data_IF_380426751919
#
_entry.id   IF_380426751919
#
_cell.length_a   1.000
_cell.length_b   1.000
_cell.length_c   1.000
_cell.angle_alpha   90.00
_cell.angle_beta   90.00
_cell.angle_gamma   90.00
#
_symmetry.space_group_name_H-M   'P 1'
#
loop_
_entity.id
_entity.type
_entity.pdbx_description
1 polymer ?
#
# COMPACT_ATOMS: atom_id res chain seq x y z
N UNK A 1 9.64 -6.06 18.65
CA UNK A 1 8.39 -6.20 17.60
C UNK A 1 7.30 -6.61 18.16
N UNK A 2 6.11 -5.94 17.74
CA UNK A 2 5.38 -5.79 18.36
C UNK A 2 4.25 -5.61 17.40
N UNK A 3 3.15 -6.88 17.20
CA UNK A 3 2.20 -7.62 16.14
C UNK A 3 1.30 -6.20 15.94
N UNK A 4 0.89 -5.73 14.78
CA UNK A 4 -0.01 -4.89 14.56
C UNK A 4 -0.67 -4.97 13.21
N UNK A 5 -1.70 -4.21 13.67
CA UNK A 5 -3.00 -4.79 11.97
C UNK A 5 -2.94 -3.61 11.72
N UNK A 6 -3.79 -3.45 10.13
CA UNK A 6 -4.02 -2.31 9.62
C UNK A 6 -5.77 -1.78 9.81
N UNK A 7 -5.33 -1.02 10.94
CA UNK A 7 -6.49 0.06 11.36
C UNK A 7 -7.27 0.73 10.56
N UNK A 8 -6.61 1.49 9.77
CA UNK A 8 -7.32 2.42 8.78
C UNK A 8 -6.60 2.99 7.86
N UNK A 9 -6.86 3.33 6.18
CA UNK A 9 -6.18 4.58 5.55
C UNK A 9 -6.92 5.66 5.42
N UNK A 10 -6.21 6.64 5.76
CA UNK A 10 -6.18 8.30 5.37
C UNK A 10 -5.80 9.19 4.29
N UNK A 11 -6.73 10.23 4.83
CA UNK A 11 -5.48 10.96 3.31
C UNK A 11 -5.21 12.34 3.92
N UNK A 12 -4.34 12.74 3.98
CA UNK A 12 -3.95 14.13 4.22
C UNK A 12 -4.60 14.90 3.44
N UNK A 13 -5.71 15.72 3.45
CA UNK A 13 -6.22 16.97 3.02
C UNK A 13 -5.13 18.20 2.65
N UNK A 14 -3.88 18.36 3.32
CA UNK A 14 -3.34 19.27 3.65
C UNK A 14 -2.31 19.58 2.45
N UNK A 15 -1.63 17.96 1.87
CA UNK A 15 -0.61 17.54 1.03
C UNK A 15 -0.86 16.73 0.29
N UNK A 16 -2.38 16.13 0.22
CA UNK A 16 -2.78 15.31 -0.68
C UNK A 16 -2.11 13.49 -0.73
N UNK A 17 -1.89 13.26 0.57
CA UNK A 17 -0.63 12.07 0.42
C UNK A 17 -1.74 11.36 1.38
N UNK A 18 -1.92 9.89 1.36
CA UNK A 18 -2.22 8.95 1.98
C UNK A 18 -1.63 8.13 3.35
N UNK A 19 -1.86 8.09 4.31
CA UNK A 19 -1.84 7.53 5.48
C UNK A 19 -2.01 6.26 5.68
N UNK A 20 -1.27 5.36 6.03
CA UNK A 20 -1.80 3.93 6.45
C UNK A 20 -1.29 3.99 7.78
N UNK A 21 -2.49 3.76 8.30
CA UNK A 21 -2.22 3.87 9.76
C UNK A 21 -2.38 1.82 10.80
N UNK A 22 -1.17 1.47 11.28
CA UNK A 22 -1.15 0.48 11.56
C UNK A 22 -1.12 1.12 13.28
N UNK A 23 -2.09 -0.65 13.97
CA UNK A 23 -2.15 -0.22 15.31
C UNK A 23 -1.92 -1.42 16.01
N UNK A 24 -1.54 -1.49 17.03
CA UNK A 24 -0.99 -2.10 18.08
C UNK A 24 -2.41 -3.45 18.68
N UNK A 25 -2.04 -4.44 18.08
CA UNK A 25 -3.22 -5.60 17.73
C UNK A 25 -3.63 -5.83 19.07
N UNK A 26 -3.20 -5.83 20.42
CA UNK A 26 -3.77 -5.77 21.34
C UNK A 26 -3.56 -4.63 22.83
N UNK A 27 -3.05 -3.09 22.06
CA UNK A 27 -2.87 -1.86 22.36
C UNK A 27 -3.27 -0.96 21.79
N UNK A 28 -3.26 0.14 22.39
CA UNK A 28 -3.60 1.48 21.81
C UNK A 28 -2.53 2.18 20.90
N UNK A 29 -0.99 1.87 21.02
CA UNK A 29 -0.07 2.13 20.38
C UNK A 29 -0.15 2.50 18.51
N UNK A 30 0.40 3.37 17.75
CA UNK A 30 0.33 3.30 16.22
C UNK A 30 1.48 3.37 15.86
N UNK A 31 1.57 3.23 14.59
CA UNK A 31 2.84 3.26 13.86
C UNK A 31 1.68 4.69 12.03
N UNK A 32 2.18 5.78 12.17
CA UNK A 32 2.02 5.91 11.14
C UNK A 32 2.89 6.26 9.37
N UNK A 33 2.69 5.67 8.32
CA UNK A 33 3.45 5.53 7.62
C UNK A 33 2.52 6.35 6.40
N UNK A 34 3.14 7.48 5.29
CA UNK A 34 2.92 7.69 4.22
C UNK A 34 3.10 6.84 3.35
N UNK A 35 2.43 6.67 1.99
CA UNK A 35 2.47 6.12 1.41
C UNK A 35 1.54 6.78 -0.42
N UNK A 36 2.36 5.95 -0.99
CA UNK A 36 1.63 6.72 -2.28
C UNK A 36 0.14 6.12 -2.86
N UNK A 37 -0.05 7.09 -3.39
CA UNK A 37 -1.27 6.64 -3.98
C UNK A 37 -2.11 5.25 -4.71
N UNK A 38 -0.99 5.19 -5.44
CA UNK A 38 -0.65 3.37 -6.01
C UNK A 38 -1.15 2.39 -5.48
N UNK A 39 -0.04 2.59 -4.12
CA UNK A 39 -0.02 1.55 -2.64
C UNK A 39 -1.43 1.47 -2.12
N UNK A 40 -1.60 3.11 -2.02
CA UNK A 40 -2.75 3.22 -0.93
C UNK A 40 -4.48 2.40 -1.75
N UNK A 41 -4.31 2.72 -3.47
CA UNK A 41 -5.82 1.64 -3.88
C UNK A 41 -5.80 0.23 -3.64
N UNK A 42 -4.02 -0.50 -3.96
CA UNK A 42 -4.09 -1.53 -3.42
C UNK A 42 -4.40 -1.52 -2.48
N UNK A 43 -4.39 -1.20 -1.71
CA UNK A 43 -4.55 -1.92 0.24
C UNK A 43 -5.93 -1.60 0.58
N UNK A 44 -6.64 -0.25 0.41
CA UNK A 44 -8.43 -0.50 0.04
C UNK A 44 -8.81 -1.30 -0.38
N UNK A 45 -8.66 -1.33 -2.07
CA UNK A 45 -9.22 -2.51 -2.95
C UNK A 45 -9.36 -3.68 -2.23
N UNK A 46 -8.35 -4.10 -1.48
CA UNK A 46 -7.96 -5.40 -1.55
C UNK A 46 -8.86 -5.33 0.18
N UNK A 47 -8.83 -4.23 0.94
CA UNK A 47 -9.52 -4.35 1.81
C UNK A 47 -10.90 -4.11 2.15
N UNK A 48 -11.91 -3.54 1.12
CA UNK A 48 -13.17 -3.96 0.81
C UNK A 48 -13.57 -4.85 -0.12
N UNK A 49 -12.95 -6.38 -0.56
CA UNK A 49 -13.41 -7.19 -0.73
C UNK A 49 -13.20 -7.46 -2.76
N UNK A 50 -13.04 -6.00 -3.00
CA UNK A 50 -13.44 -5.90 -4.97
C UNK A 50 -12.21 -6.79 -5.13
N UNK A 51 -13.03 -7.51 -5.78
CA UNK A 51 -12.29 -8.24 -6.90
C UNK A 51 -12.45 -8.11 -8.03
N UNK A 52 -11.17 -8.09 -8.63
CA UNK A 52 -10.45 -7.77 -10.28
C UNK A 52 -10.80 -8.76 -11.14
N UNK A 53 -11.06 -8.51 -12.49
CA UNK A 53 -10.46 -9.50 -13.53
C UNK A 53 -9.21 -9.66 -14.01
N UNK A 54 -8.21 -8.87 -13.92
CA UNK A 54 -6.82 -9.40 -13.89
C UNK A 54 -6.36 -9.32 -12.34
N UNK A 55 -5.21 -9.61 -11.90
CA UNK A 55 -4.46 -9.73 -10.67
C UNK A 55 -3.23 -8.22 -11.08
N UNK A 56 -3.40 -7.51 -10.07
CA UNK A 56 -2.83 -5.99 -9.56
C UNK A 56 -1.25 -6.77 -9.37
N UNK A 57 -0.41 -6.15 -9.10
CA UNK A 57 1.43 -5.78 -9.01
C UNK A 57 1.22 -7.06 -7.86
N UNK A 58 0.83 -6.59 -6.50
CA UNK A 58 0.89 -7.05 -4.94
C UNK A 58 -0.47 -8.43 -4.93
N UNK A 59 -1.10 -9.03 -6.10
CA UNK A 59 -2.04 -10.23 -6.18
C UNK A 59 -1.03 -11.22 -7.28
N UNK A 60 -0.47 -10.39 -8.32
CA UNK A 60 0.80 -10.54 -8.94
C UNK A 60 2.18 -11.49 -7.72
N UNK A 61 2.75 -10.31 -6.84
CA UNK A 61 3.74 -10.92 -5.87
C UNK A 61 3.32 -12.06 -4.89
N UNK A 62 2.21 -12.12 -4.65
CA UNK A 62 1.40 -13.34 -4.23
C UNK A 62 1.84 -14.70 -4.78
N UNK A 63 1.23 -14.51 -6.36
CA UNK A 63 0.89 -15.50 -6.95
C UNK A 63 2.32 -16.13 -7.42
N UNK A 64 3.85 -15.21 -7.16
CA UNK A 64 4.77 -15.87 -7.85
C UNK A 64 5.29 -16.38 -6.47
N UNK A 65 5.31 -15.94 -5.34
CA UNK A 65 5.58 -15.97 -3.75
C UNK A 65 5.11 -17.64 -3.89
N UNK A 66 3.58 -18.07 -3.71
CA UNK A 66 2.90 -19.35 -3.75
C UNK A 66 3.12 -20.43 -4.88
N UNK A 67 3.53 -19.76 -6.12
CA UNK A 67 4.10 -20.89 -7.83
C UNK A 67 5.34 -21.45 -7.23
N UNK A 68 6.03 -20.26 -6.65
CA UNK A 68 7.55 -21.01 -6.42
C UNK A 68 7.70 -21.90 -5.33
N UNK A 69 6.92 -22.38 -4.60
CA UNK A 69 6.97 -22.73 -3.38
C UNK A 69 7.38 -21.67 -1.99
N UNK A 70 6.84 -20.72 -1.84
CA UNK A 70 7.12 -20.28 -0.57
C UNK A 70 6.23 -20.13 -0.18
N UNK A 71 6.17 -19.63 1.24
CA UNK A 71 4.60 -19.39 2.00
C UNK A 71 5.37 -17.73 2.93
N UNK A 72 4.88 -16.87 2.55
CA UNK A 72 4.92 -15.51 3.55
C UNK A 72 4.90 -15.96 4.80
N UNK A 73 5.39 -15.87 5.77
CA UNK A 73 5.09 -16.04 7.38
C UNK A 73 4.88 -14.91 8.10
N UNK A 74 5.57 -13.75 7.87
CA UNK A 74 4.99 -12.60 8.53
C UNK A 74 5.59 -11.45 7.46
N UNK A 75 5.40 -10.16 8.13
CA UNK A 75 6.06 -9.01 7.71
C UNK A 75 6.42 -8.24 9.07
N UNK A 76 7.98 -7.61 8.77
CA UNK A 76 8.37 -6.95 9.69
C UNK A 76 8.98 -5.38 9.17
N UNK A 77 8.06 -4.55 10.01
CA UNK A 77 8.66 -3.05 9.90
C UNK A 77 9.65 -2.49 10.75
N UNK A 78 10.96 -2.60 10.17
CA UNK A 78 12.07 -2.83 10.76
C UNK A 78 12.48 -1.23 11.45
N UNK A 79 12.45 -0.32 10.77
CA UNK A 79 13.43 0.81 11.10
C UNK A 79 12.67 2.05 10.45
N UNK A 80 13.36 3.35 10.89
CA UNK A 80 13.48 4.48 9.86
C UNK A 80 14.17 5.08 10.24
N UNK A 81 14.98 5.48 8.93
CA UNK A 81 16.38 6.21 8.54
C UNK A 81 15.87 7.03 7.47
N UNK A 82 16.56 8.39 8.05
CA UNK A 82 16.19 9.44 6.88
C UNK A 82 15.12 9.70 6.32
N UNK A 83 13.79 9.63 7.25
CA UNK A 83 12.97 9.49 6.92
C UNK A 83 12.31 8.49 5.93
N UNK A 84 12.34 7.24 5.65
CA UNK A 84 12.33 6.57 5.06
C UNK A 84 12.00 5.20 5.75
N UNK A 85 10.98 4.66 5.74
CA UNK A 85 10.74 3.55 6.76
C UNK A 85 11.56 2.39 5.96
N UNK A 86 11.78 1.02 6.87
CA UNK A 86 12.11 -0.46 5.87
C UNK A 86 11.40 -1.28 5.91
N UNK A 87 10.63 -2.20 5.36
CA UNK A 87 10.02 -3.31 5.73
C UNK A 87 11.18 -4.57 4.95
N UNK A 88 10.09 -5.59 5.35
CA UNK A 88 10.59 -6.93 4.98
C UNK A 88 9.88 -8.41 5.14
N UNK A 89 9.73 -9.09 4.20
CA UNK A 89 9.03 -9.79 3.99
C UNK A 89 9.99 -11.45 4.42
N UNK A 90 9.55 -11.85 5.24
CA UNK A 90 10.17 -13.67 5.86
C UNK A 90 9.28 -14.95 4.74
N UNK A 91 9.93 -14.97 4.08
CA UNK A 91 9.18 -16.06 2.86
C UNK A 91 10.03 -17.44 3.61
N UNK A 92 9.48 -17.92 4.12
CA UNK A 92 9.48 -19.66 4.15
C UNK A 92 9.72 -20.25 2.99
N UNK A 93 10.71 -21.04 2.48
CA UNK A 93 10.88 -21.53 1.34
C UNK A 93 11.88 -23.05 1.65
N UNK A 94 11.39 -23.97 1.53
CA UNK A 94 12.68 -25.45 1.61
C UNK A 94 12.99 -25.70 2.73
N UNK A 95 12.42 -25.68 3.41
CA UNK A 95 12.90 -25.76 4.73
C UNK A 95 14.00 -24.41 5.75
N UNK A 96 13.76 -23.58 5.06
CA UNK A 96 14.46 -21.99 5.44
C UNK A 96 13.58 -20.69 4.98
N UNK A 97 14.11 -19.64 5.73
CA UNK A 97 13.72 -18.28 5.48
C UNK A 97 14.66 -17.63 4.93
N UNK A 98 13.97 -16.51 3.87
CA UNK A 98 14.41 -16.01 3.11
C UNK A 98 13.68 -14.59 3.75
N UNK A 99 14.88 -13.44 3.92
CA UNK A 99 13.94 -12.35 4.07
C UNK A 99 14.64 -11.19 2.83
N UNK A 100 13.64 -10.78 2.33
CA UNK A 100 13.45 -10.00 1.19
C UNK A 100 13.24 -8.33 1.66
N UNK A 101 14.15 -7.68 1.19
CA UNK A 101 13.64 -6.17 1.40
C UNK A 101 12.89 -5.36 0.63
N UNK A 102 11.83 -4.88 1.32
CA UNK A 102 11.06 -4.22 0.64
C UNK A 102 10.24 -2.86 1.32
N UNK A 103 9.64 -1.64 0.22
CA UNK A 103 8.85 -0.64 1.25
C UNK A 103 7.78 -1.14 2.01
N UNK A 104 7.41 -0.48 2.77
CA UNK A 104 6.50 -0.82 3.92
C UNK A 104 4.83 -1.29 3.48
N UNK A 105 4.62 -0.17 2.49
CA UNK A 105 3.21 -0.27 1.95
C UNK A 105 3.26 -1.64 0.96
N UNK A 106 4.45 -2.17 0.46
CA UNK A 106 4.23 -3.05 -0.25
C UNK A 106 4.40 -4.34 0.23
N UNK A 107 5.35 -4.29 1.50
CA UNK A 107 4.91 -5.42 2.10
C UNK A 107 3.54 -6.04 2.89
N UNK A 108 3.19 -5.04 3.36
CA UNK A 108 1.74 -5.28 4.12
C UNK A 108 0.59 -5.18 2.92
N UNK A 109 0.91 -4.38 1.92
CA UNK A 109 -0.23 -4.96 0.88
C UNK A 109 -0.02 -6.38 0.48
N UNK A 110 0.82 -7.16 0.25
CA UNK A 110 1.08 -8.57 -0.02
C UNK A 110 0.91 -9.57 1.51
N UNK A 111 1.33 -8.88 2.34
CA UNK A 111 0.34 -9.54 3.88
C UNK A 111 -0.73 -9.55 3.58
N UNK A 112 -1.36 -8.70 3.68
CA UNK A 112 -3.09 -8.66 3.75
C UNK A 112 -3.34 -9.72 2.82
N UNK A 113 -3.31 -9.79 1.56
CA UNK A 113 -3.54 -10.46 0.50
C UNK A 113 -2.97 -12.21 1.05
N UNK A 114 -2.46 -12.97 1.92
CA UNK A 114 -1.76 -14.06 2.26
C UNK A 114 -2.54 -14.24 3.94
N UNK A 115 -3.47 -13.10 4.53
CA UNK A 115 -3.35 -13.15 5.91
C UNK A 115 -2.30 -13.35 7.16
N UNK A 116 -1.11 -12.71 6.08
CA UNK A 116 0.35 -13.37 6.97
C UNK A 116 0.52 -11.92 8.37
N UNK A 117 0.70 -12.19 9.25
CA UNK A 117 1.04 -11.33 10.76
C UNK A 117 1.66 -10.37 10.28
N UNK A 118 1.54 -9.06 10.50
CA UNK A 118 2.52 -8.16 10.57
C UNK A 118 3.18 -7.67 12.22
N UNK A 119 4.32 -6.88 12.07
CA UNK A 119 5.45 -6.89 13.07
C UNK A 119 5.78 -5.54 12.93
N UNK A 120 5.79 -4.35 13.51
CA UNK A 120 6.72 -3.24 13.74
C UNK A 120 7.88 -3.29 14.54
N UNK A 121 8.27 -2.69 14.57
CA UNK A 121 9.65 -2.07 15.76
C UNK A 121 9.03 -1.62 17.06
N UNK A 122 9.01 -1.82 18.53
CA UNK A 122 8.91 -1.25 18.92
C UNK A 122 8.73 0.71 19.35
N UNK A 123 10.06 0.52 18.60
CA UNK A 123 10.40 2.12 18.54
C UNK A 123 9.66 2.32 17.90
N UNK A 124 8.64 2.09 16.91
CA UNK A 124 8.27 3.26 15.98
C UNK A 124 7.01 3.05 16.29
N UNK A 125 6.45 2.27 17.16
CA UNK A 125 5.16 2.80 17.50
C UNK A 125 4.99 4.28 18.81
N UNK A 126 3.86 5.04 18.46
CA UNK A 126 3.66 6.06 19.61
C UNK A 126 2.20 5.37 20.11
N UNK A 127 2.25 6.41 21.37
CA UNK A 127 1.08 6.63 22.05
C UNK A 127 -0.48 7.34 21.22
N UNK A 128 -0.91 7.24 21.28
CA UNK A 128 -2.63 8.12 20.68
C UNK A 128 -2.20 9.28 21.59
N UNK A 129 -1.86 10.77 20.98
CA UNK A 129 -1.60 11.84 21.64
C UNK A 129 -3.18 12.24 21.74
N UNK A 130 -3.19 13.12 22.59
CA UNK A 130 -4.30 14.59 22.50
C UNK A 130 -4.51 15.21 21.38
N UNK A 131 -3.88 15.09 20.80
CA UNK A 131 -3.95 15.82 19.21
C UNK A 131 -4.53 14.53 18.46
N UNK A 132 -5.49 14.63 18.37
CA UNK A 132 -6.86 13.52 17.35
C UNK A 132 -6.83 14.51 16.01
N UNK A 133 -5.99 15.74 16.32
CA UNK A 133 -6.68 16.27 14.57
C UNK A 133 -5.57 16.55 13.76
N UNK A 134 -4.60 15.39 13.88
CA UNK A 134 -3.92 14.56 13.03
C UNK A 134 -4.27 13.46 12.28
N UNK A 135 -5.49 13.07 12.89
CA UNK A 135 -5.95 11.70 12.42
C UNK A 135 -6.39 11.95 10.84
N UNK A 136 -5.77 11.96 9.43
CA UNK A 136 -6.48 11.68 8.24
C UNK A 136 -7.95 11.18 8.37
N UNK A 137 -8.76 12.03 7.47
CA UNK A 137 -9.79 11.83 7.13
C UNK A 137 -10.03 10.40 6.51
N UNK A 138 -10.60 9.55 6.46
CA UNK A 138 -10.68 7.83 6.32
C UNK A 138 -11.20 8.02 4.78
N UNK A 139 -10.02 7.52 4.34
CA UNK A 139 -10.34 7.54 2.67
C UNK A 139 -11.29 6.51 2.49
N UNK A 140 -12.88 7.26 2.27
CA UNK A 140 -14.02 6.51 1.33
C UNK A 140 -13.73 6.06 0.12
N UNK A 141 -13.81 5.27 -0.56
CA UNK A 141 -14.06 5.10 -1.97
C UNK A 141 -15.08 5.62 -2.33
N UNK A 142 -15.70 6.57 -1.94
CA UNK A 142 -16.59 7.40 -2.30
C UNK A 142 -15.89 8.39 -2.72
N UNK A 143 -14.56 8.68 -3.25
CA UNK A 143 -13.68 9.35 -4.51
C UNK A 143 -14.65 9.91 -5.02
N UNK A 144 -14.72 11.11 -5.68
CA UNK A 144 -15.13 11.77 -7.22
C UNK A 144 -15.32 9.71 -7.68
N UNK A 145 -16.67 9.63 -8.10
CA UNK A 145 -16.55 9.10 -9.45
C UNK A 145 -15.94 10.03 -10.51
N UNK A 146 -14.93 9.69 -10.96
CA UNK A 146 -14.89 10.15 -12.13
C UNK A 146 -15.84 9.47 -13.06
N UNK A 147 -17.00 10.11 -13.36
CA UNK A 147 -17.53 9.30 -14.18
C UNK A 147 -16.62 9.40 -15.06
N UNK A 148 -16.38 8.24 -16.27
CA UNK A 148 -16.19 8.22 -17.23
C UNK A 148 -16.50 9.77 -18.19
N UNK A 149 -15.63 10.41 -18.08
CA UNK A 149 -16.14 11.37 -19.72
C UNK A 149 -15.43 10.62 -20.19
N UNK A 150 -16.67 9.79 -20.90
CA UNK A 150 -16.60 8.99 -22.38
C UNK A 150 -16.50 10.58 -23.01
N UNK A 151 -15.13 10.55 -23.72
CA UNK A 151 -14.98 11.38 -24.16
C UNK A 151 -15.35 10.32 -25.76
N UNK A 152 -16.73 11.65 -26.44
CA UNK A 152 -17.40 10.81 -27.30
C UNK A 152 -16.00 10.33 -28.49
N UNK A 153 -16.60 9.62 -29.19
CA UNK A 153 -15.38 8.66 -29.81
C UNK A 153 -14.85 10.00 -31.19
N UNK A 154 -15.29 11.33 -30.86
CA UNK A 154 -15.17 12.34 -31.93
C UNK A 154 -14.10 12.94 -31.15
N UNK A 155 -14.28 13.15 -29.81
CA UNK A 155 -13.81 14.01 -28.96
C UNK A 155 -12.25 13.00 -28.66
N UNK A 156 -12.50 11.89 -29.06
CA UNK A 156 -11.05 10.99 -28.66
C UNK A 156 -10.34 10.78 -30.07
N UNK A 157 -11.28 11.33 -30.78
CA UNK A 157 -10.23 11.59 -32.53
C UNK A 157 -9.20 12.57 -32.33
N UNK A 158 -10.17 13.59 -32.08
CA UNK A 158 -9.84 15.19 -31.96
C UNK A 158 -8.32 15.29 -30.92
N UNK A 159 -8.32 14.93 -29.39
CA UNK A 159 -7.43 14.58 -28.85
C UNK A 159 -6.61 14.01 -29.33
N UNK A 160 -6.25 12.56 -30.00
CA UNK A 160 -5.57 11.96 -30.85
C UNK A 160 -4.79 12.46 -31.86
N UNK A 161 -5.25 13.33 -32.33
CA UNK A 161 -5.33 13.86 -33.96
C UNK A 161 -4.25 15.45 -33.16
N UNK A 162 -4.11 15.57 -32.37
CA UNK A 162 -3.33 16.72 -31.51
C UNK A 162 -2.32 16.36 -30.58
N UNK A 163 -2.45 15.08 -30.70
CA UNK A 163 -0.85 14.27 -29.60
C UNK A 163 0.45 14.67 -30.67
N UNK A 164 1.14 15.31 -29.72
CA UNK A 164 2.43 15.46 -30.58
C UNK A 164 3.59 14.58 -30.57
N UNK A 165 4.28 14.17 -31.04
CA UNK A 165 5.50 12.65 -30.26
C UNK A 165 6.38 13.39 -28.85
N UNK A 166 6.14 14.74 -28.46
CA UNK A 166 6.54 15.25 -27.47
C UNK A 166 5.93 15.00 -26.38
N UNK A 167 4.23 14.77 -26.47
CA UNK A 167 3.66 14.50 -25.28
C UNK A 167 3.82 13.17 -24.89
N UNK A 168 4.44 12.64 -25.71
CA UNK A 168 4.71 10.86 -25.05
C UNK A 168 6.05 11.23 -24.12
N UNK A 169 6.19 10.91 -22.84
CA UNK A 169 7.17 11.37 -21.89
C UNK A 169 8.58 10.86 -22.36
N UNK A 170 9.50 11.76 -22.51
CA UNK A 170 10.78 11.15 -22.28
C UNK A 170 11.10 10.24 -21.54
N UNK A 171 11.59 9.30 -21.80
CA UNK A 171 11.79 8.02 -21.53
C UNK A 171 13.63 8.16 -21.25
N UNK A 172 14.50 8.71 -20.78
CA UNK A 172 15.85 8.53 -20.45
C UNK A 172 16.25 7.25 -20.24
N UNK A 173 16.78 6.66 -21.24
CA UNK A 173 17.48 5.31 -21.10
C UNK A 173 18.57 5.53 -20.01
#
# INVERSE_FOLDING_TARGET
MVEVVVSRLGMDSSNQSYVLVLQEKDGTRTLLIWIGQVEAHSIVVHMHGIKHERPFTHDLCKSIIQQMGGKLRRVQITRVENSTYYGELHVERGGGVVQIDSRPSDAIAIAIRVDAPIFASESLLVEPGDDDDTVPEEVSLSGPQAEPTELSAEQLKEYLEHLRPEDFGKFNL
#
